data_IF_285344511250
#
_entry.id   IF_285344511250
#
_cell.length_a   1.000
_cell.length_b   1.000
_cell.length_c   1.000
_cell.angle_alpha   90.00
_cell.angle_beta   90.00
_cell.angle_gamma   90.00
#
_symmetry.space_group_name_H-M   'P 1'
#
loop_
_entity.id
_entity.type
_entity.pdbx_description
1 polymer ?
#
# COMPACT_ATOMS: atom_id res chain seq x y z
N UNK A 1 5.22 7.00 12.72
CA UNK A 1 4.71 8.33 11.78
C UNK A 1 4.69 7.62 10.07
N UNK A 2 3.24 7.92 9.91
CA UNK A 2 2.85 7.92 8.63
C UNK A 2 3.57 8.73 7.95
N UNK A 3 4.71 8.62 6.49
CA UNK A 3 5.03 10.12 6.10
C UNK A 3 4.06 10.48 4.83
N UNK A 4 4.34 11.35 4.15
CA UNK A 4 3.35 11.52 3.16
C UNK A 4 4.01 11.08 1.84
N UNK A 5 2.98 10.44 1.22
CA UNK A 5 3.58 9.80 0.06
C UNK A 5 3.41 8.15 0.20
N UNK A 6 3.19 8.01 1.97
CA UNK A 6 2.80 6.89 2.08
C UNK A 6 0.94 5.96 1.99
N UNK A 7 0.44 5.25 1.35
CA UNK A 7 -0.85 4.86 1.76
C UNK A 7 -0.91 3.52 2.43
N UNK A 8 -1.80 3.48 3.53
CA UNK A 8 -1.82 2.51 4.26
C UNK A 8 -3.46 1.83 3.72
N UNK A 9 -3.72 0.76 3.46
CA UNK A 9 -4.24 -0.40 3.00
C UNK A 9 -5.24 -1.18 4.24
N UNK A 10 -6.28 -1.34 4.05
CA UNK A 10 -7.06 -2.22 5.29
C UNK A 10 -6.82 -2.18 6.63
N UNK A 11 -7.37 -0.84 7.19
CA UNK A 11 -7.27 -0.17 8.26
C UNK A 11 -8.70 -0.44 8.99
N UNK A 12 -8.52 -0.54 10.43
CA UNK A 12 -9.91 -0.57 11.02
C UNK A 12 -9.68 0.47 11.83
N UNK A 13 -10.65 1.64 11.74
CA UNK A 13 -10.64 2.91 11.95
C UNK A 13 -11.51 2.77 13.90
N UNK A 14 -10.88 3.49 14.46
CA UNK A 14 -11.55 3.47 16.08
C UNK A 14 -11.35 4.94 16.38
N UNK A 15 -12.55 4.99 16.76
CA UNK A 15 -12.54 6.04 18.42
C UNK A 15 -11.67 5.75 19.85
N UNK A 16 -11.05 4.57 19.66
CA UNK A 16 -10.48 4.20 20.92
C UNK A 16 -9.19 4.81 20.89
N UNK A 17 -8.61 5.35 22.48
CA UNK A 17 -7.71 5.98 22.56
C UNK A 17 -6.11 4.93 22.12
N UNK A 18 -5.65 5.56 20.94
CA UNK A 18 -4.26 5.35 20.21
C UNK A 18 -3.40 5.71 21.22
N UNK A 19 -2.18 5.50 21.64
CA UNK A 19 -1.17 6.32 22.19
C UNK A 19 0.26 5.41 22.37
N UNK A 20 1.47 5.85 22.36
CA UNK A 20 2.68 5.42 22.83
C UNK A 20 2.35 4.39 23.91
N UNK A 21 2.65 2.67 23.93
CA UNK A 21 2.54 2.28 24.97
C UNK A 21 1.15 0.98 24.60
N UNK A 22 0.36 1.53 23.98
CA UNK A 22 -0.62 0.40 23.90
C UNK A 22 -0.41 0.18 21.84
N UNK A 23 0.19 0.67 21.57
CA UNK A 23 0.90 -0.10 19.93
C UNK A 23 1.76 -1.09 19.78
N UNK A 24 1.44 -2.37 19.36
CA UNK A 24 1.86 -3.54 19.12
C UNK A 24 0.77 -4.59 19.59
N UNK A 25 -0.52 -3.94 20.38
CA UNK A 25 -1.13 -4.97 21.06
C UNK A 25 -2.38 -4.94 20.32
N UNK A 26 -3.88 -5.28 20.95
CA UNK A 26 -4.60 -6.26 20.19
C UNK A 26 -5.71 -4.88 19.83
N UNK A 27 -6.45 -4.95 19.17
CA UNK A 27 -7.68 -4.57 19.04
C UNK A 27 -8.90 -5.58 18.91
N UNK A 28 -9.99 -5.46 19.80
CA UNK A 28 -10.60 -6.69 20.22
C UNK A 28 -12.21 -6.21 19.83
N UNK A 29 -12.84 -7.03 19.51
CA UNK A 29 -14.35 -6.96 19.58
C UNK A 29 -15.34 -7.19 20.70
N UNK A 30 -16.27 -7.19 21.08
CA UNK A 30 -17.23 -7.23 22.12
C UNK A 30 -17.01 -9.01 22.73
N UNK A 31 -16.72 -9.74 21.61
CA UNK A 31 -16.96 -11.13 22.03
C UNK A 31 -14.91 -11.62 22.06
N UNK A 32 -13.98 -10.34 22.00
CA UNK A 32 -12.54 -10.60 23.11
C UNK A 32 -11.62 -11.51 21.77
N UNK A 33 -12.49 -11.58 20.01
CA UNK A 33 -11.85 -11.29 18.98
C UNK A 33 -10.82 -10.44 18.60
N UNK A 34 -9.52 -10.65 18.33
CA UNK A 34 -9.11 -9.66 17.79
C UNK A 34 -9.23 -9.68 16.65
N UNK A 35 -9.39 -7.75 16.16
CA UNK A 35 -9.75 -7.44 15.06
C UNK A 35 -8.86 -6.57 14.20
N UNK A 36 -7.96 -6.47 14.54
CA UNK A 36 -6.56 -5.73 14.61
C UNK A 36 -5.27 -5.58 15.64
N UNK A 37 -4.38 -4.98 15.08
CA UNK A 37 -3.08 -4.26 15.75
C UNK A 37 -2.90 -3.04 15.70
N UNK A 38 -2.77 -2.51 16.90
CA UNK A 38 -2.95 -1.53 16.99
C UNK A 38 -1.54 -0.46 16.63
N UNK A 39 -1.86 0.57 15.24
CA UNK A 39 -0.15 0.74 15.64
C UNK A 39 -0.13 2.37 15.72
N UNK A 40 1.45 2.85 15.58
CA UNK A 40 1.26 4.39 16.30
C UNK A 40 0.50 5.13 15.68
N UNK A 41 0.27 6.14 15.64
CA UNK A 41 -0.72 7.22 15.62
C UNK A 41 -0.46 7.73 14.32
N UNK A 42 -1.22 7.76 12.72
CA UNK A 42 -0.71 9.04 11.91
C UNK A 42 -1.08 10.33 12.87
N UNK A 43 0.13 10.63 13.36
CA UNK A 43 0.18 11.99 14.01
C UNK A 43 0.35 13.11 13.34
N UNK A 44 -1.05 13.44 12.41
CA UNK A 44 -1.30 14.89 11.54
C UNK A 44 -1.91 15.99 12.70
N UNK A 45 -1.78 16.88 12.55
CA UNK A 45 -2.03 17.74 13.70
C UNK A 45 -3.60 18.31 12.60
N UNK A 46 -4.42 18.03 13.72
CA UNK A 46 -5.80 18.48 13.42
C UNK A 46 -6.89 16.86 13.48
N UNK A 47 -6.40 15.91 13.67
CA UNK A 47 -6.88 14.74 13.69
C UNK A 47 -6.99 14.03 15.00
N UNK A 48 -8.35 14.27 15.78
CA UNK A 48 -8.22 14.05 17.36
C UNK A 48 -9.52 12.92 16.89
N UNK A 49 -9.50 11.56 18.06
CA UNK A 49 -10.15 11.19 17.95
C UNK A 49 -10.35 10.02 16.77
N UNK A 50 -9.54 9.73 15.37
CA UNK A 50 -9.30 8.65 14.83
C UNK A 50 -8.02 8.01 14.67
N UNK A 51 -8.50 6.66 15.62
CA UNK A 51 -7.21 5.20 15.82
C UNK A 51 -7.23 4.70 14.51
N UNK A 52 -5.69 4.21 14.18
CA UNK A 52 -6.35 3.46 13.21
C UNK A 52 -5.45 1.96 13.73
N UNK A 53 -6.08 0.71 13.77
CA UNK A 53 -5.20 -0.70 13.80
C UNK A 53 -5.25 -1.24 12.37
N UNK A 54 -3.80 -2.17 12.53
CA UNK A 54 -3.85 -2.71 10.98
C UNK A 54 -4.81 -3.95 11.16
N UNK A 55 -5.13 -3.94 9.99
CA UNK A 55 -6.59 -5.22 10.15
C UNK A 55 -6.34 -6.57 10.38
N UNK A 56 -6.62 -7.65 10.57
CA UNK A 56 -6.56 -8.63 10.74
C UNK A 56 -6.32 -10.00 9.58
N UNK A 57 -7.25 -9.33 8.83
CA UNK A 57 -7.66 -9.71 7.69
C UNK A 57 -6.04 -9.49 6.67
N UNK A 58 -5.65 -8.56 6.30
CA UNK A 58 -4.04 -8.43 5.87
C UNK A 58 -3.06 -9.07 7.02
N UNK A 59 -3.06 -8.73 7.94
CA UNK A 59 -1.94 -9.05 9.01
C UNK A 59 -1.95 -10.75 8.84
N UNK A 60 -2.86 -11.80 9.05
CA UNK A 60 -2.78 -13.03 9.16
C UNK A 60 -1.40 -13.62 8.26
N UNK A 61 -1.85 -13.54 7.25
CA UNK A 61 -1.17 -14.22 5.95
C UNK A 61 0.45 -13.68 6.11
N UNK A 62 0.57 -12.64 6.66
CA UNK A 62 1.55 -12.15 6.44
C UNK A 62 2.69 -12.75 8.55
N UNK A 63 2.09 -12.87 9.38
CA UNK A 63 2.04 -13.69 10.20
C UNK A 63 2.67 -14.96 10.20
N UNK A 64 1.63 -15.85 9.43
CA UNK A 64 1.84 -17.07 8.95
C UNK A 64 3.41 -17.18 7.89
N UNK A 65 3.57 -16.13 7.57
CA UNK A 65 5.03 -16.12 6.55
C UNK A 65 5.72 -16.38 7.30
N UNK A 66 5.96 -15.23 8.56
CA UNK A 66 6.93 -15.26 9.56
C UNK A 66 7.13 -16.43 9.98
N UNK A 67 5.76 -17.03 10.61
CA UNK A 67 5.67 -18.16 11.69
C UNK A 67 6.38 -19.35 10.97
N UNK A 68 6.26 -19.36 9.43
CA UNK A 68 6.50 -20.51 8.82
C UNK A 68 8.07 -20.57 8.11
N UNK A 69 7.95 -19.31 7.88
CA UNK A 69 9.55 -19.43 6.80
C UNK A 69 10.63 -18.40 7.85
N UNK A 70 10.05 -17.49 8.44
CA UNK A 70 10.79 -16.64 9.14
C UNK A 70 11.23 -15.53 8.51
N UNK A 71 10.39 -15.23 7.27
CA UNK A 71 10.53 -13.70 6.40
C UNK A 71 9.21 -13.96 5.49
N UNK A 72 8.69 -12.68 4.80
CA UNK A 72 7.87 -12.27 4.11
C UNK A 72 8.20 -12.03 2.18
N UNK A 73 8.20 -13.16 1.59
CA UNK A 73 8.45 -12.54 0.20
C UNK A 73 7.61 -11.21 -0.10
N UNK A 74 7.79 -10.45 -0.82
CA UNK A 74 7.52 -9.27 -1.21
C UNK A 74 7.57 -9.61 -3.05
N UNK A 75 6.69 -9.23 -3.93
CA UNK A 75 7.24 -9.35 -4.93
C UNK A 75 7.49 -8.42 -5.45
N UNK A 76 8.17 -7.99 -6.28
CA UNK A 76 8.87 -6.92 -6.63
C UNK A 76 9.18 -6.95 -7.93
N UNK A 77 8.56 -6.02 -8.75
CA UNK A 77 8.59 -5.80 -10.10
C UNK A 77 9.66 -4.97 -11.08
N UNK A 78 10.30 -4.13 -10.16
CA UNK A 78 11.49 -2.92 -10.45
C UNK A 78 11.16 -2.05 -10.98
N UNK A 79 9.53 -1.46 -10.74
CA UNK A 79 9.37 -0.45 -11.56
C UNK A 79 9.08 1.06 -10.58
N UNK A 80 9.11 2.06 -11.46
CA UNK A 80 8.70 3.33 -10.76
C UNK A 80 7.40 3.39 -11.56
N UNK A 81 6.40 3.88 -11.09
CA UNK A 81 4.72 4.32 -11.36
C UNK A 81 4.54 5.52 -11.21
N UNK A 82 3.78 6.21 -11.78
CA UNK A 82 3.12 7.17 -12.10
C UNK A 82 1.49 6.96 -12.44
N UNK A 83 0.90 7.88 -11.42
CA UNK A 83 -0.78 7.29 -12.01
C UNK A 83 -0.87 8.60 -12.99
N UNK A 84 -1.82 8.05 -14.79
CA UNK A 84 -2.03 9.07 -15.60
C UNK A 84 -3.54 9.85 -15.20
N UNK A 85 -2.82 10.83 -15.38
CA UNK A 85 -4.35 11.97 -14.95
C UNK A 85 -4.31 12.77 -16.45
N UNK A 86 -4.99 13.58 -16.76
CA UNK A 86 -5.69 14.25 -17.76
C UNK A 86 -4.15 15.18 -17.96
N UNK A 87 -3.52 15.81 -16.87
CA UNK A 87 -2.63 17.07 -16.80
C UNK A 87 -1.02 16.10 -17.53
N UNK A 88 -1.10 14.82 -16.60
CA UNK A 88 0.37 14.12 -16.76
C UNK A 88 0.12 13.58 -18.17
N UNK A 89 -1.04 13.08 -18.74
CA UNK A 89 -1.22 12.61 -20.35
C UNK A 89 -0.91 13.99 -21.13
N UNK A 90 -1.01 15.30 -20.88
CA UNK A 90 -1.09 16.81 -21.70
C UNK A 90 0.64 16.89 -21.41
N UNK A 91 0.85 16.65 -20.60
CA UNK A 91 2.50 17.29 -20.22
C UNK A 91 3.11 16.15 -20.99
N UNK A 92 3.01 14.88 -20.96
CA UNK A 92 3.99 13.75 -21.47
C UNK A 92 3.20 13.36 -22.97
N UNK A 93 2.35 13.96 -22.99
CA UNK A 93 1.53 13.45 -24.68
C UNK A 93 1.45 12.37 -25.11
N UNK A 94 0.95 11.83 -24.07
CA UNK A 94 0.32 10.14 -23.70
C UNK A 94 -1.23 10.04 -24.73
N UNK A 95 -1.25 9.13 -25.53
CA UNK A 95 -2.24 8.75 -25.97
C UNK A 95 -3.71 8.05 -25.15
N UNK A 96 -3.23 7.81 -24.27
CA UNK A 96 -4.02 7.93 -22.73
C UNK A 96 -4.11 8.92 -21.78
N UNK A 97 -5.68 8.65 -21.10
CA UNK A 97 -6.04 9.51 -20.14
C UNK A 97 -5.93 9.05 -18.59
N UNK A 98 -5.64 7.53 -18.84
CA UNK A 98 -5.84 6.86 -18.01
C UNK A 98 -4.84 5.80 -17.59
N UNK A 99 -4.73 4.77 -16.68
CA UNK A 99 -3.49 4.19 -16.10
C UNK A 99 -2.06 4.55 -15.28
N UNK A 100 -1.27 3.72 -15.84
CA UNK A 100 -0.19 4.51 -14.99
C UNK A 100 1.29 4.69 -15.74
N UNK A 101 1.71 4.84 -15.77
CA UNK A 101 3.07 5.96 -16.42
C UNK A 101 4.59 5.03 -15.58
N UNK A 102 5.22 4.55 -16.42
CA UNK A 102 6.61 3.82 -15.83
C UNK A 102 7.13 5.43 -16.34
N UNK A 103 7.91 5.40 -14.89
CA UNK A 103 8.80 6.51 -15.08
C UNK A 103 10.07 5.67 -14.84
N UNK A 104 10.43 4.97 -14.41
CA UNK A 104 11.91 4.03 -14.15
C UNK A 104 11.84 2.53 -13.97
N UNK A 105 12.46 2.18 -14.52
CA UNK A 105 12.86 0.38 -14.41
C UNK A 105 14.35 -0.08 -14.18
N UNK A 106 14.48 -0.43 -13.39
CA UNK A 106 15.47 -1.12 -12.40
C UNK A 106 16.02 -1.87 -13.14
N UNK A 107 17.51 -1.76 -13.26
CA UNK A 107 18.29 -2.66 -14.65
C UNK A 107 18.39 -4.47 -13.77
N UNK A 108 18.48 -5.54 -14.70
CA UNK A 108 18.54 -6.98 -14.63
C UNK A 108 17.12 -7.08 -13.47
N UNK A 109 16.04 -6.35 -13.70
CA UNK A 109 14.78 -6.46 -12.69
C UNK A 109 13.52 -7.52 -13.91
N UNK A 110 12.75 -7.88 -13.30
CA UNK A 110 11.48 -8.71 -13.93
C UNK A 110 11.06 -7.62 -15.18
N UNK A 111 10.70 -6.53 -14.42
CA UNK A 111 10.42 -5.68 -15.49
C UNK A 111 11.53 -5.51 -17.01
N UNK A 112 12.61 -4.92 -16.25
CA UNK A 112 14.04 -4.68 -17.70
C UNK A 112 13.99 -6.73 -18.12
N UNK A 113 13.92 -7.13 -18.06
CA UNK A 113 13.87 -8.97 -18.60
C UNK A 113 12.38 -8.68 -19.70
N UNK A 114 11.77 -8.71 -19.05
CA UNK A 114 10.59 -8.58 -19.82
C UNK A 114 10.09 -7.43 -20.80
N UNK A 115 10.92 -6.65 -21.36
CA UNK A 115 11.14 -5.49 -21.93
C UNK A 115 10.26 -4.15 -21.64
N UNK A 116 10.15 -3.94 -20.53
CA UNK A 116 9.42 -2.81 -19.64
C UNK A 116 10.39 -1.52 -20.11
N UNK A 117 10.28 -0.29 -20.60
CA UNK A 117 10.09 0.76 -20.82
C UNK A 117 9.91 2.15 -20.18
N UNK A 118 10.76 3.16 -19.51
CA UNK A 118 10.37 3.95 -19.02
C UNK A 118 9.86 5.03 -20.35
N UNK A 119 8.07 5.44 -19.90
CA UNK A 119 7.69 6.01 -21.17
C UNK A 119 6.15 5.06 -21.47
N UNK A 120 6.53 3.88 -20.86
CA UNK A 120 4.99 2.71 -21.26
C UNK A 120 4.29 2.96 -20.07
N UNK A 121 2.79 3.29 -20.65
CA UNK A 121 1.77 3.19 -19.95
C UNK A 121 1.02 1.73 -20.10
N UNK A 122 0.82 1.63 -18.65
CA UNK A 122 0.04 0.37 -18.46
C UNK A 122 -1.31 0.63 -18.26
N UNK A 123 -1.88 -0.36 -18.99
CA UNK A 123 -3.65 0.17 -19.37
C UNK A 123 -4.52 -0.97 -18.65
N UNK A 124 -4.10 -2.27 -18.18
CA UNK A 124 -4.50 -3.13 -17.95
C UNK A 124 -3.59 -4.47 -17.30
N UNK A 125 -3.79 -5.12 -16.23
CA UNK A 125 -3.34 -6.12 -15.53
C UNK A 125 -4.55 -7.75 -15.52
N UNK A 126 -4.23 -8.90 -16.04
CA UNK A 126 -5.23 -9.90 -16.14
C UNK A 126 -6.10 -9.45 -16.52
N UNK A 127 -6.86 -8.77 -17.65
CA UNK A 127 -7.64 -8.44 -18.68
C UNK A 127 -8.74 -7.54 -17.78
N UNK A 128 -7.94 -7.08 -16.58
CA UNK A 128 -8.44 -6.07 -15.90
C UNK A 128 -8.18 -4.37 -16.22
N UNK A 129 -8.72 -3.57 -17.08
CA UNK A 129 -8.43 -2.25 -17.26
C UNK A 129 -8.20 -1.75 -15.33
N UNK A 130 -7.24 -0.92 -15.44
CA UNK A 130 -6.53 -0.30 -14.26
C UNK A 130 -6.72 0.82 -13.99
N UNK A 131 -7.55 1.58 -13.63
CA UNK A 131 -8.37 3.11 -13.52
C UNK A 131 -6.95 4.03 -13.12
#
# INVERSE_FOLDING_TARGET
SVSSGQTLYDLVQTDAAINPGNSGGPLVNMAGEVIGITSIKIAEVGVEGMGYAISTNSTLPIIEDLVTTGFVIRPWLGVGLWPVNEEVAAYYGLAVNQGTLVTEVAPNSPADEAGLEPGDVIIAFEDRERT
#
